data_IF_423699847062
#
_entry.id   IF_423699847062
#
_cell.length_a   1.000
_cell.length_b   1.000
_cell.length_c   1.000
_cell.angle_alpha   90.00
_cell.angle_beta   90.00
_cell.angle_gamma   90.00
#
_symmetry.space_group_name_H-M   'P 1'
#
loop_
_entity.id
_entity.type
_entity.pdbx_description
1 polymer ?
#
# COMPACT_ATOMS: atom_id res chain seq x y z
N UNK A 1 21.27 15.22 4.90
CA UNK A 1 21.02 13.45 4.53
C UNK A 1 21.02 13.64 3.16
N UNK A 2 22.00 12.87 2.40
CA UNK A 2 21.56 12.88 0.91
C UNK A 2 21.21 10.95 0.89
N UNK A 3 21.02 10.43 -0.16
CA UNK A 3 20.14 9.21 -0.03
C UNK A 3 20.62 8.82 -1.84
N UNK A 4 21.13 8.01 -2.58
CA UNK A 4 20.67 7.16 -3.80
C UNK A 4 19.90 5.77 -3.60
N UNK A 5 18.61 6.23 -4.59
CA UNK A 5 18.55 4.98 -4.81
C UNK A 5 18.57 4.15 -5.68
N UNK A 6 18.79 2.73 -5.50
CA UNK A 6 19.49 1.92 -6.13
C UNK A 6 18.60 1.15 -7.12
N UNK A 7 17.03 1.40 -6.89
CA UNK A 7 16.03 0.59 -7.18
C UNK A 7 14.42 0.46 -6.42
N UNK A 8 13.65 -0.12 -7.05
CA UNK A 8 12.52 -0.63 -6.23
C UNK A 8 11.63 -1.17 -7.11
N UNK A 9 10.50 -1.43 -6.54
CA UNK A 9 8.98 -2.55 -7.13
C UNK A 9 8.55 -2.93 -6.94
N UNK A 10 7.10 -3.81 -6.55
CA UNK A 10 5.87 -4.00 -6.16
C UNK A 10 5.95 -4.03 -4.79
N UNK A 11 6.92 -4.39 -3.83
CA UNK A 11 7.09 -4.04 -2.19
C UNK A 11 8.04 -3.58 -1.59
N UNK A 12 9.37 -3.49 -2.21
CA UNK A 12 10.30 -2.68 -1.99
C UNK A 12 10.86 -1.37 -2.47
N UNK A 13 11.60 -0.46 -1.89
CA UNK A 13 12.64 0.17 -2.40
C UNK A 13 14.03 0.05 -1.94
N UNK A 14 15.00 0.43 -3.33
CA UNK A 14 16.34 0.10 -2.63
C UNK A 14 17.36 1.20 -2.41
N UNK A 15 18.07 1.86 -1.61
CA UNK A 15 18.77 3.24 -1.18
C UNK A 15 19.61 2.93 -0.45
N UNK A 16 21.38 3.59 -0.73
CA UNK A 16 22.33 3.69 -0.74
C UNK A 16 22.17 4.75 -0.07
N UNK A 17 23.25 5.17 1.45
CA UNK A 17 23.53 6.55 1.59
C UNK A 17 25.21 6.55 1.59
N UNK A 18 25.60 5.50 0.80
CA UNK A 18 27.46 5.57 0.86
C UNK A 18 27.86 4.95 -0.50
N UNK A 19 28.73 5.17 -0.84
CA UNK A 19 29.07 4.51 -2.55
C UNK A 19 30.22 3.74 -2.45
N UNK A 20 29.97 2.63 -0.97
CA UNK A 20 31.28 2.07 -0.98
C UNK A 20 31.18 1.23 0.48
N UNK A 21 31.21 0.41 0.96
CA UNK A 21 31.14 -0.18 2.29
C UNK A 21 32.77 -1.28 2.90
N UNK A 22 32.36 -1.31 4.02
CA UNK A 22 33.32 -2.42 4.72
C UNK A 22 33.51 -3.49 4.17
N UNK A 23 34.69 -3.67 3.51
CA UNK A 23 35.64 -5.08 3.17
C UNK A 23 34.97 -5.73 1.93
N UNK A 24 34.30 -4.40 1.23
CA UNK A 24 33.62 -4.62 -0.23
C UNK A 24 32.73 -4.89 -0.40
N UNK A 25 31.41 -4.99 0.39
CA UNK A 25 30.24 -4.78 0.86
C UNK A 25 29.77 -3.80 1.03
N UNK A 26 28.72 -3.49 0.06
CA UNK A 26 27.71 -2.32 0.17
C UNK A 26 26.65 -2.66 0.88
N UNK A 27 26.53 -1.54 1.57
CA UNK A 27 25.29 -1.65 2.68
C UNK A 27 23.75 -0.98 1.79
N UNK A 28 23.07 -1.89 1.58
CA UNK A 28 21.47 -0.82 0.79
C UNK A 28 20.89 -1.64 1.88
N UNK A 29 19.83 -0.33 1.96
CA UNK A 29 18.74 -0.28 2.71
C UNK A 29 17.36 -0.38 2.08
N UNK A 30 16.73 -1.33 2.63
CA UNK A 30 15.03 -1.89 2.14
C UNK A 30 14.70 -1.54 3.01
N UNK A 31 13.78 -0.63 2.44
CA UNK A 31 12.43 -0.16 2.82
C UNK A 31 11.08 -0.79 2.34
N UNK A 32 10.15 -0.59 2.90
CA UNK A 32 8.56 -1.85 2.22
C UNK A 32 7.65 -0.76 2.05
N UNK A 33 7.44 -1.01 0.53
CA UNK A 33 6.47 -0.35 -0.46
C UNK A 33 4.76 -0.86 -0.52
N UNK A 34 3.89 0.05 0.09
CA UNK A 34 2.43 -0.68 -0.45
C UNK A 34 1.94 0.04 -1.97
N UNK A 35 1.58 -0.55 -2.72
CA UNK A 35 0.64 0.10 -3.96
C UNK A 35 -0.40 0.32 -3.46
N UNK A 36 -1.36 1.37 -3.26
CA UNK A 36 -2.72 1.42 -3.06
C UNK A 36 -3.57 2.10 -4.37
N UNK A 37 -4.57 2.09 -4.38
CA UNK A 37 -5.43 2.72 -5.27
C UNK A 37 -5.31 4.52 -5.07
N UNK A 38 -5.05 4.80 -3.67
CA UNK A 38 -4.81 5.93 -3.12
C UNK A 38 -3.36 6.85 -3.56
N UNK A 39 -2.42 6.35 -4.14
CA UNK A 39 -0.85 6.04 -4.15
C UNK A 39 0.03 5.09 -3.84
N UNK A 40 1.62 5.77 -3.68
CA UNK A 40 2.43 4.72 -2.73
C UNK A 40 2.85 5.06 -1.46
N UNK A 41 2.46 3.94 -0.80
CA UNK A 41 2.94 4.01 0.67
C UNK A 41 4.21 3.38 1.09
N UNK A 42 4.91 4.39 1.91
CA UNK A 42 6.22 3.68 2.61
C UNK A 42 6.13 3.23 3.63
N UNK A 43 6.94 2.15 3.86
CA UNK A 43 6.60 1.34 5.19
C UNK A 43 8.31 2.19 6.39
N UNK A 44 7.84 1.59 7.77
CA UNK A 44 8.32 2.03 8.43
C UNK A 44 9.60 0.57 8.94
N UNK A 45 9.25 -0.34 8.40
CA UNK A 45 10.29 -1.70 8.42
C UNK A 45 11.37 -1.47 7.74
N UNK A 46 11.99 -0.75 7.87
CA UNK A 46 13.76 -0.88 7.08
C UNK A 46 14.00 -1.64 7.34
N UNK A 47 15.14 -2.25 7.04
CA UNK A 47 15.94 -3.83 6.71
C UNK A 47 17.57 -3.35 5.89
N UNK A 48 18.91 -3.38 6.54
CA UNK A 48 19.51 -3.03 5.89
C UNK A 48 20.26 -4.68 5.72
N UNK A 49 20.98 -4.87 4.22
CA UNK A 49 21.41 -5.82 3.40
C UNK A 49 22.83 -5.47 3.33
N UNK A 50 23.63 -6.38 2.92
CA UNK A 50 24.95 -6.08 2.33
C UNK A 50 24.92 -6.82 1.13
N UNK A 51 25.56 -5.94 0.30
CA UNK A 51 25.32 -6.53 -1.36
C UNK A 51 26.86 -6.43 -1.56
N UNK A 52 27.64 -7.49 -2.31
CA UNK A 52 28.80 -7.53 -2.43
C UNK A 52 29.42 -6.71 -4.00
N UNK A 53 29.80 -5.66 -3.45
CA UNK A 53 30.24 -4.22 -4.32
C UNK A 53 30.66 -4.99 -5.66
N UNK A 54 31.01 -5.55 -6.86
CA UNK A 54 31.16 -6.45 -7.18
C UNK A 54 29.99 -7.30 -8.07
N UNK A 55 28.59 -7.03 -7.06
CA UNK A 55 27.59 -7.70 -7.81
C UNK A 55 26.28 -7.07 -7.12
N UNK A 56 26.47 -5.23 -7.34
CA UNK A 56 25.10 -4.40 -6.76
C UNK A 56 24.39 -4.91 -7.93
N UNK A 57 24.79 -4.68 -9.57
CA UNK A 57 24.37 -5.08 -10.90
C UNK A 57 23.38 -6.54 -11.00
N UNK A 58 23.83 -7.19 -10.72
CA UNK A 58 23.33 -9.28 -10.08
C UNK A 58 22.27 -9.23 -9.51
N UNK A 59 22.69 -8.37 -8.15
CA UNK A 59 21.51 -8.30 -7.24
C UNK A 59 20.19 -7.52 -7.95
N UNK A 60 20.67 -6.22 -8.00
CA UNK A 60 19.84 -5.54 -8.28
C UNK A 60 18.46 -6.54 -9.65
N UNK A 61 19.07 -6.99 -10.50
CA UNK A 61 18.20 -7.80 -11.46
C UNK A 61 17.86 -8.75 -10.91
N UNK A 62 18.00 -9.69 -9.74
CA UNK A 62 17.40 -11.04 -8.76
C UNK A 62 16.66 -9.97 -7.79
N UNK A 63 16.54 -8.79 -7.46
CA UNK A 63 15.82 -8.31 -6.51
C UNK A 63 14.65 -7.51 -6.97
N UNK A 64 14.97 -6.49 -8.62
CA UNK A 64 13.86 -6.09 -9.35
C UNK A 64 13.97 -6.71 -10.45
N UNK A 65 13.04 -7.65 -10.41
CA UNK A 65 12.86 -8.47 -11.95
C UNK A 65 12.17 -7.81 -12.91
N UNK A 66 12.72 -7.88 -14.06
CA UNK A 66 11.93 -7.28 -15.23
C UNK A 66 10.28 -7.39 -15.15
N UNK A 67 10.01 -8.38 -14.84
CA UNK A 67 8.86 -8.65 -14.82
C UNK A 67 7.63 -8.70 -14.03
N UNK A 68 8.25 -7.44 -13.51
CA UNK A 68 7.34 -6.86 -12.27
C UNK A 68 7.42 -5.53 -13.06
N UNK A 69 5.75 -5.35 -13.22
CA UNK A 69 6.05 -3.60 -14.10
C UNK A 69 5.76 -2.87 -13.13
N UNK A 70 5.77 -2.70 -11.58
CA UNK A 70 6.90 -1.54 -11.12
C UNK A 70 8.14 -1.64 -10.78
N UNK A 71 8.81 -2.59 -11.53
CA UNK A 71 10.28 -2.31 -10.99
C UNK A 71 10.95 -1.30 -12.11
N UNK A 72 12.14 -0.75 -11.34
CA UNK A 72 12.95 0.32 -11.91
C UNK A 72 14.23 -0.16 -10.77
N UNK A 73 15.00 0.30 -11.77
CA UNK A 73 16.46 0.10 -11.50
C UNK A 73 16.87 2.24 -12.13
N UNK A 74 17.81 2.57 -10.86
CA UNK A 74 18.50 3.45 -11.54
C UNK A 74 20.03 3.19 -12.11
N UNK A 75 20.25 4.34 -12.58
CA UNK A 75 21.47 4.45 -13.44
C UNK A 75 22.98 4.38 -12.60
N UNK A 76 23.36 3.11 -12.46
CA UNK A 76 24.36 3.00 -11.38
C UNK A 76 25.65 3.70 -11.75
N UNK A 77 25.87 3.88 -13.20
CA UNK A 77 26.97 5.28 -13.13
C UNK A 77 27.04 6.36 -12.67
N UNK A 78 26.06 6.47 -11.90
CA UNK A 78 25.96 7.84 -10.96
C UNK A 78 26.69 7.43 -9.68
N UNK A 79 26.42 6.27 -9.43
CA UNK A 79 27.05 5.58 -7.76
C UNK A 79 28.37 5.41 -8.08
N UNK A 80 29.18 5.20 -9.43
CA UNK A 80 30.49 5.09 -9.85
C UNK A 80 30.72 6.65 -9.32
N UNK A 81 30.77 7.43 -9.86
CA UNK A 81 30.95 8.80 -9.79
C UNK A 81 30.99 9.49 -8.44
N UNK A 82 29.62 8.79 -7.45
CA UNK A 82 30.07 8.87 -5.99
C UNK A 82 30.86 8.85 -5.42
N UNK A 83 30.85 7.25 -5.89
CA UNK A 83 32.55 6.15 -5.06
C UNK A 83 33.83 7.13 -5.39
N UNK A 84 33.79 7.87 -6.82
CA UNK A 84 34.92 8.47 -6.37
C UNK A 84 35.49 9.79 -6.13
N UNK A 85 34.04 10.28 -5.71
CA UNK A 85 34.33 11.66 -4.64
C UNK A 85 34.60 10.91 -3.15
N UNK A 86 34.61 9.57 -2.88
CA UNK A 86 34.04 8.84 -1.51
C UNK A 86 32.64 9.69 -0.67
N UNK A 87 31.82 9.35 -1.75
CA UNK A 87 30.31 9.93 -1.01
C UNK A 87 30.16 9.23 0.54
N UNK A 88 29.51 9.33 1.52
CA UNK A 88 29.10 8.74 2.80
C UNK A 88 27.92 10.20 3.05
N UNK A 89 27.09 9.56 3.74
CA UNK A 89 26.30 10.10 4.51
C UNK A 89 25.25 9.46 5.36
N UNK A 90 24.70 9.64 6.35
CA UNK A 90 23.72 8.90 7.51
C UNK A 90 22.82 8.32 6.90
N UNK A 91 21.70 7.40 7.46
CA UNK A 91 20.72 6.31 7.17
C UNK A 91 19.93 7.76 7.67
N UNK A 92 19.32 8.45 7.32
CA UNK A 92 18.08 9.30 7.68
C UNK A 92 16.58 8.40 8.23
N UNK A 93 16.33 9.45 9.08
CA UNK A 93 15.12 8.64 10.06
C UNK A 93 13.73 8.64 9.26
N UNK A 94 13.51 9.78 7.96
CA UNK A 94 12.30 9.58 7.12
C UNK A 94 13.15 10.01 5.59
N UNK A 95 12.15 9.24 4.60
CA UNK A 95 12.83 9.84 3.39
C UNK A 95 11.59 11.31 3.17
N UNK A 96 12.51 11.94 1.86
CA UNK A 96 12.28 12.84 1.65
C UNK A 96 12.64 13.34 0.03
N UNK A 97 11.44 13.51 -0.59
CA UNK A 97 12.39 14.14 -1.91
C UNK A 97 13.97 14.87 -1.54
N UNK A 98 13.88 15.90 -1.17
CA UNK A 98 15.21 16.66 -0.97
C UNK A 98 16.32 15.88 -0.38
N UNK A 99 15.87 14.96 -0.26
CA UNK A 99 17.15 13.91 0.58
C UNK A 99 17.79 12.96 -1.01
N UNK A 100 16.91 12.85 -1.96
CA UNK A 100 16.91 11.94 -2.97
C UNK A 100 18.49 12.34 -4.11
N UNK A 101 19.57 11.97 -4.60
CA UNK A 101 20.52 12.49 -5.11
C UNK A 101 19.92 12.49 -6.67
N UNK A 102 19.09 10.99 -7.39
CA UNK A 102 18.68 10.86 -8.68
C UNK A 102 17.73 10.94 -8.74
N UNK A 103 16.50 12.02 -7.98
CA UNK A 103 15.11 11.89 -8.19
C UNK A 103 14.59 11.63 -9.45
N UNK A 104 15.09 11.74 -10.31
CA UNK A 104 14.30 11.65 -12.06
C UNK A 104 15.04 10.44 -12.11
N UNK A 105 15.41 9.41 -11.50
CA UNK A 105 15.30 7.93 -11.52
C UNK A 105 13.95 7.34 -10.91
N UNK A 106 13.15 7.86 -10.49
CA UNK A 106 11.83 7.22 -9.81
C UNK A 106 10.76 7.48 -10.61
N UNK A 107 9.94 6.56 -10.44
CA UNK A 107 8.45 6.41 -10.65
C UNK A 107 7.99 7.98 -10.03
N UNK A 108 6.71 8.66 -10.71
CA UNK A 108 5.82 9.82 -10.27
C UNK A 108 5.58 9.53 -8.96
N UNK A 109 4.95 8.27 -8.60
CA UNK A 109 3.97 7.88 -7.64
C UNK A 109 5.03 7.24 -6.71
N UNK A 110 6.28 7.37 -6.51
CA UNK A 110 6.98 7.08 -5.36
C UNK A 110 7.56 8.25 -4.72
N UNK A 111 8.23 9.19 -5.72
CA UNK A 111 8.11 10.54 -5.92
C UNK A 111 7.33 11.95 -4.22
N UNK A 112 5.55 11.34 -4.84
CA UNK A 112 5.06 11.59 -4.31
C UNK A 112 4.81 11.25 -3.14
N UNK A 113 5.20 9.76 -2.50
CA UNK A 113 5.19 9.04 -1.48
C UNK A 113 6.13 9.89 -0.41
N UNK A 114 7.55 9.99 -0.78
CA UNK A 114 8.80 10.17 -0.23
C UNK A 114 8.24 11.49 1.13
N UNK A 115 7.76 12.17 0.62
CA UNK A 115 7.24 13.39 1.95
C UNK A 115 5.99 12.90 2.66
N UNK A 116 5.43 11.41 2.50
CA UNK A 116 4.30 11.14 2.99
C UNK A 116 4.95 10.50 4.82
N UNK A 117 3.95 10.40 5.45
CA UNK A 117 4.50 9.71 7.04
C UNK A 117 4.89 8.40 6.52
N UNK A 118 5.46 7.38 7.38
CA UNK A 118 5.98 6.64 7.04
C UNK A 118 4.81 5.48 8.00
N UNK A 119 4.52 4.48 7.05
CA UNK A 119 3.11 3.79 8.03
C UNK A 119 3.93 1.85 8.06
N UNK A 120 3.10 1.16 8.97
CA UNK A 120 3.32 0.07 8.99
C UNK A 120 2.70 -0.59 7.92
N UNK A 121 3.58 -1.30 7.45
CA UNK A 121 3.44 -2.37 6.00
C UNK A 121 3.91 -3.60 6.40
N UNK A 122 2.48 -4.40 6.37
CA UNK A 122 2.27 -5.59 6.62
C UNK A 122 2.17 -6.86 5.27
N UNK A 123 3.04 -8.38 5.38
CA UNK A 123 1.78 -8.64 4.17
C UNK A 123 0.93 -8.88 4.31
N UNK A 124 -0.12 -9.00 3.60
CA UNK A 124 -1.53 -9.82 4.06
C UNK A 124 -1.25 -11.39 4.29
N UNK A 125 -1.64 -12.22 4.98
CA UNK A 125 -1.90 -13.32 4.70
C UNK A 125 -2.66 -14.39 3.99
N UNK A 126 -3.48 -13.27 3.50
CA UNK A 126 -5.06 -13.94 2.61
C UNK A 126 -4.61 -13.39 1.10
N UNK A 127 -4.40 -12.23 0.96
CA UNK A 127 -3.54 -11.46 -1.08
C UNK A 127 -2.40 -11.77 -1.11
N UNK A 128 -1.68 -12.16 -0.19
CA UNK A 128 -0.06 -12.23 -0.11
C UNK A 128 0.68 -10.99 -0.67
N UNK A 129 -0.20 -9.59 -0.27
CA UNK A 129 0.16 -8.65 -0.96
C UNK A 129 0.59 -7.48 0.21
N UNK A 130 1.58 -6.62 -0.28
CA UNK A 130 1.90 -5.30 0.91
C UNK A 130 0.74 -4.83 1.13
N UNK A 131 -0.01 -4.69 2.81
CA UNK A 131 -1.04 -3.73 3.14
C UNK A 131 -0.72 -2.73 3.80
N UNK A 132 -1.10 -1.34 3.77
CA UNK A 132 -0.60 -0.42 4.93
C UNK A 132 -1.62 -1.08 6.11
N UNK A 133 -0.98 -1.42 7.66
CA UNK A 133 -1.95 -1.53 8.28
C UNK A 133 -2.57 -0.58 9.04
N UNK A 134 -3.69 -1.03 9.55
CA UNK A 134 -4.87 0.34 9.68
C UNK A 134 -5.34 1.13 9.26
N UNK A 135 -5.30 1.05 8.23
CA UNK A 135 -6.44 1.80 7.35
C UNK A 135 -7.77 1.15 7.42
N UNK A 136 -8.33 0.29 8.31
CA UNK A 136 -9.45 -0.25 8.54
C UNK A 136 -9.88 -0.52 9.87
N UNK A 137 -11.05 0.66 10.51
CA UNK A 137 -10.80 0.48 12.08
C UNK A 137 -12.39 -0.03 11.95
N UNK A 138 -12.76 -1.14 12.95
CA UNK A 138 -14.15 -1.64 13.35
C UNK A 138 -13.87 -1.97 14.99
N UNK A 139 -14.60 -1.33 15.64
CA UNK A 139 -15.09 -1.78 17.10
C UNK A 139 -13.70 -1.44 17.64
N UNK A 140 -12.60 -0.61 17.82
CA UNK A 140 -11.43 -0.16 18.52
C UNK A 140 -10.25 -1.29 18.05
N UNK A 141 -10.59 -1.98 16.67
CA UNK A 141 -9.85 -3.56 16.54
C UNK A 141 -9.30 -3.02 14.97
N UNK A 142 -7.99 -2.77 14.96
CA UNK A 142 -7.38 -2.14 13.43
C UNK A 142 -7.23 -3.68 12.54
N UNK A 143 -7.61 -3.89 11.38
CA UNK A 143 -7.47 -4.90 10.58
C UNK A 143 -6.88 -4.40 9.56
N UNK A 144 -5.84 -4.79 8.38
CA UNK A 144 -5.97 -5.02 7.19
C UNK A 144 -7.47 -4.99 6.57
N UNK A 145 -7.54 -3.79 5.23
CA UNK A 145 -8.87 -4.21 4.96
C UNK A 145 -9.60 -5.61 4.28
N UNK A 146 -8.68 -6.79 4.51
CA UNK A 146 -8.97 -8.39 4.16
C UNK A 146 -8.97 -9.01 5.53
N UNK A 147 -8.45 -8.69 6.43
CA UNK A 147 -8.85 -9.87 7.41
C UNK A 147 -10.24 -9.22 8.24
N UNK A 148 -10.34 -8.34 8.03
CA UNK A 148 -12.17 -7.32 7.85
C UNK A 148 -13.19 -8.54 7.15
N UNK A 149 -12.42 -8.80 5.68
CA UNK A 149 -13.63 -9.40 5.14
C UNK A 149 -13.96 -11.18 5.48
N UNK A 150 -12.75 -11.97 6.06
CA UNK A 150 -12.88 -12.78 6.71
C UNK A 150 -13.24 -13.44 7.89
N UNK A 151 -13.59 -12.08 8.78
CA UNK A 151 -14.25 -11.95 9.86
C UNK A 151 -15.23 -11.11 10.40
N UNK A 152 -15.70 -10.96 9.24
CA UNK A 152 -17.20 -9.72 9.20
C UNK A 152 -17.93 -10.42 8.16
N UNK A 153 -17.93 -11.31 7.04
CA UNK A 153 -18.88 -11.99 6.17
C UNK A 153 -19.42 -13.39 6.87
N UNK A 154 -17.86 -13.93 7.20
CA UNK A 154 -17.94 -15.24 7.88
C UNK A 154 -18.43 -15.53 9.41
N UNK A 155 -18.76 -14.30 10.12
CA UNK A 155 -19.47 -14.76 11.29
C UNK A 155 -20.65 -13.82 11.16
N UNK A 156 -21.69 -14.48 11.26
CA UNK A 156 -23.50 -13.81 11.17
C UNK A 156 -23.43 -12.67 12.18
N UNK A 157 -23.00 -11.61 10.95
CA UNK A 157 -22.84 -10.21 11.59
C UNK A 157 -24.47 -9.36 10.93
N UNK A 158 -24.88 -8.28 11.63
CA UNK A 158 -26.06 -7.27 11.44
C UNK A 158 -26.68 -7.22 10.22
N UNK A 159 -25.88 -7.90 9.14
CA UNK A 159 -25.85 -7.51 7.68
C UNK A 159 -26.24 -8.35 6.82
N UNK A 160 -26.94 -9.68 7.18
CA UNK A 160 -27.49 -10.25 5.96
C UNK A 160 -29.21 -9.69 6.34
N UNK A 161 -29.29 -8.34 6.65
CA UNK A 161 -30.57 -7.62 6.60
C UNK A 161 -30.95 -7.01 5.36
N UNK A 162 -32.49 -7.35 4.50
CA UNK A 162 -33.16 -6.75 3.84
C UNK A 162 -32.23 -5.19 3.26
N UNK A 163 -32.45 -4.35 4.35
CA UNK A 163 -32.06 -2.71 4.15
C UNK A 163 -31.48 -2.53 5.51
N UNK A 164 -30.81 -1.53 5.38
CA UNK A 164 -30.36 -0.46 6.52
C UNK A 164 -31.32 0.56 7.19
N UNK A 165 -31.13 0.00 8.40
CA UNK A 165 -31.97 1.23 9.27
C UNK A 165 -30.78 2.60 9.34
N UNK A 166 -31.09 4.13 9.90
CA UNK A 166 -30.19 4.92 9.68
C UNK A 166 -29.20 4.80 10.85
N UNK A 167 -29.61 4.29 11.93
CA UNK A 167 -28.41 3.99 13.06
C UNK A 167 -27.29 2.82 12.48
N UNK A 168 -27.84 1.87 11.97
CA UNK A 168 -26.99 0.84 11.07
C UNK A 168 -25.94 1.06 10.22
N UNK A 169 -26.25 2.73 9.10
CA UNK A 169 -25.80 3.15 8.24
C UNK A 169 -24.60 3.63 8.70
N UNK A 170 -24.86 4.49 10.18
CA UNK A 170 -23.75 5.83 10.62
C UNK A 170 -22.83 4.86 11.44
N UNK A 171 -23.08 3.29 11.81
CA UNK A 171 -21.79 2.79 12.11
C UNK A 171 -21.34 1.70 10.93
N UNK A 172 -21.54 2.41 9.45
CA UNK A 172 -21.02 2.01 8.55
C UNK A 172 -19.12 1.46 8.55
N UNK A 173 -18.62 0.40 8.59
CA UNK A 173 -17.27 0.62 8.47
C UNK A 173 -16.20 1.53 7.76
N UNK A 174 -15.48 2.27 8.45
CA UNK A 174 -14.39 2.82 7.31
C UNK A 174 -13.10 2.10 7.24
N UNK A 175 -12.92 2.79 5.86
CA UNK A 175 -11.39 2.38 5.04
C UNK A 175 -10.97 3.44 4.65
N UNK A 176 -9.36 3.03 4.60
CA UNK A 176 -8.83 4.30 3.55
C UNK A 176 -9.60 3.69 2.08
N UNK A 177 -9.76 2.33 1.46
CA UNK A 177 -10.24 2.37 0.12
C UNK A 177 -10.48 1.08 -0.01
N UNK A 178 -11.13 0.41 -1.03
CA UNK A 178 -11.41 -0.91 -1.46
C UNK A 178 -10.95 -1.29 -2.84
N UNK A 179 -10.64 -2.46 -2.68
CA UNK A 179 -9.97 -2.88 -4.48
C UNK A 179 -11.19 -3.58 -5.24
N UNK A 180 -11.43 -3.48 -5.69
CA UNK A 180 -12.53 -4.55 -6.72
C UNK A 180 -12.44 -5.68 -6.43
N UNK A 181 -11.15 -5.83 -7.49
CA UNK A 181 -10.06 -7.24 -7.74
C UNK A 181 -10.37 -8.33 -6.91
N UNK A 182 -9.83 -7.30 -5.49
CA UNK A 182 -9.41 -8.37 -4.22
C UNK A 182 -10.88 -8.59 -3.58
N UNK A 183 -11.72 -7.97 -3.50
CA UNK A 183 -12.98 -8.00 -3.07
C UNK A 183 -13.64 -9.49 -3.76
N UNK A 184 -13.24 -9.11 -5.06
CA UNK A 184 -13.57 -10.47 -6.07
C UNK A 184 -13.00 -11.65 -5.45
N UNK A 185 -11.55 -11.70 -5.42
CA UNK A 185 -11.00 -12.93 -5.19
C UNK A 185 -11.65 -13.29 -3.72
N UNK A 186 -11.74 -12.50 -3.02
CA UNK A 186 -12.14 -12.83 -1.78
C UNK A 186 -13.90 -13.21 -1.65
N UNK A 187 -14.72 -13.25 -2.71
CA UNK A 187 -15.56 -14.00 -2.73
C UNK A 187 -17.05 -12.66 -2.54
N UNK A 188 -16.63 -11.53 -2.57
CA UNK A 188 -17.43 -9.96 -2.27
C UNK A 188 -17.12 -9.24 -4.13
N UNK A 189 -18.56 -8.73 -4.46
CA UNK A 189 -19.06 -7.86 -5.83
C UNK A 189 -19.26 -6.83 -5.05
N UNK A 190 -18.20 -5.92 -6.02
CA UNK A 190 -18.40 -4.33 -5.78
C UNK A 190 -19.75 -3.94 -6.52
N UNK A 191 -21.22 -3.62 -5.79
CA UNK A 191 -22.04 -3.52 -6.36
C UNK A 191 -22.61 -2.37 -6.81
N UNK A 192 -21.82 -0.91 -5.98
CA UNK A 192 -22.14 0.41 -5.92
C UNK A 192 -20.46 1.24 -5.48
N UNK A 193 -20.31 2.40 -6.71
CA UNK A 193 -19.20 2.88 -6.13
C UNK A 193 -19.67 4.44 -5.87
N UNK A 194 -19.68 5.02 -5.04
CA UNK A 194 -20.34 6.34 -4.64
C UNK A 194 -19.31 7.41 -4.36
N UNK A 195 -19.08 8.09 -5.24
CA UNK A 195 -17.94 9.24 -4.77
C UNK A 195 -18.34 9.86 -3.34
N UNK A 196 -17.62 10.93 -2.98
CA UNK A 196 -17.75 11.69 -1.52
C UNK A 196 -18.90 12.74 -2.10
N UNK A 197 -20.12 12.37 -1.37
CA UNK A 197 -21.76 12.33 -1.20
C UNK A 197 -21.96 13.07 0.72
N UNK A 198 -22.81 13.14 0.88
CA UNK A 198 -23.17 13.44 2.14
C UNK A 198 -23.78 12.20 2.52
N UNK A 199 -23.43 11.75 4.12
CA UNK A 199 -24.14 10.44 4.04
C UNK A 199 -25.27 10.34 4.23
N UNK A 200 -26.15 11.05 4.47
CA UNK A 200 -27.72 11.35 4.09
C UNK A 200 -27.93 10.52 2.51
N UNK A 201 -27.35 11.49 1.47
CA UNK A 201 -27.45 11.09 0.26
C UNK A 201 -26.82 9.58 -0.03
N UNK A 202 -25.80 9.19 0.51
CA UNK A 202 -25.55 7.93 0.29
C UNK A 202 -26.03 7.02 1.28
N UNK A 203 -27.05 7.13 2.04
CA UNK A 203 -28.10 6.11 2.84
C UNK A 203 -29.30 5.59 1.92
N UNK A 204 -29.70 7.02 1.71
CA UNK A 204 -30.86 7.07 0.50
C UNK A 204 -30.54 6.00 -0.68
N UNK A 205 -29.51 6.62 -1.57
CA UNK A 205 -29.01 5.73 -1.82
C UNK A 205 -28.85 4.52 -2.33
N UNK A 206 -27.82 3.82 -0.93
CA UNK A 206 -27.86 2.75 -0.67
C UNK A 206 -29.26 1.89 -0.66
N UNK A 207 -29.89 2.68 0.61
CA UNK A 207 -31.43 1.84 1.02
C UNK A 207 -31.94 1.66 -0.27
N UNK A 208 -32.24 2.72 -1.43
CA UNK A 208 -33.26 2.27 -2.26
C UNK A 208 -32.79 1.43 -3.39
N UNK A 209 -31.47 1.14 -3.58
CA UNK A 209 -30.17 0.08 -3.98
C UNK A 209 -30.85 -1.34 -3.41
N UNK A 210 -30.89 -1.48 -2.39
CA UNK A 210 -30.91 -2.69 -1.07
C UNK A 210 -32.58 -3.09 -1.78
N UNK A 211 -33.18 -2.37 -1.26
CA UNK A 211 -34.31 -2.33 -1.71
C UNK A 211 -34.86 -3.16 -2.66
N UNK A 212 -34.27 -2.68 -4.06
CA UNK A 212 -34.40 -3.17 -5.43
C UNK A 212 -33.18 -4.72 -5.53
N UNK A 213 -32.75 -4.97 -5.27
CA UNK A 213 -31.54 -6.56 -4.59
C UNK A 213 -32.45 -7.44 -4.10
N UNK A 214 -33.00 -6.98 -3.32
CA UNK A 214 -33.95 -8.23 -2.35
C UNK A 214 -33.32 -8.29 -1.22
N UNK A 215 -33.29 -10.10 -1.02
CA UNK A 215 -32.37 -10.45 0.23
C UNK A 215 -31.33 -11.06 -0.43
N UNK A 216 -30.09 -10.43 0.32
CA UNK A 216 -28.57 -11.15 0.26
C UNK A 216 -28.07 -10.68 1.42
N UNK A 217 -26.51 -10.58 1.31
CA UNK A 217 -25.36 -10.51 2.62
C UNK A 217 -25.18 -9.22 1.47
N UNK A 218 -25.15 -7.71 2.31
CA UNK A 218 -24.79 -6.95 1.65
C UNK A 218 -23.83 -5.99 3.17
N UNK A 219 -22.68 -5.08 2.66
CA UNK A 219 -22.05 -4.38 3.26
C UNK A 219 -21.91 -2.93 2.70
N UNK A 220 -21.84 -1.64 3.42
CA UNK A 220 -21.52 -0.40 3.07
C UNK A 220 -20.40 -0.23 3.76
N UNK A 221 -19.10 0.61 2.97
CA UNK A 221 -17.71 0.77 3.55
C UNK A 221 -17.85 2.24 3.26
N UNK A 222 -17.55 3.16 4.13
CA UNK A 222 -17.33 4.61 4.05
C UNK A 222 -15.52 4.34 3.32
N UNK A 223 -15.18 4.84 2.67
CA UNK A 223 -13.96 5.39 1.70
C UNK A 223 -13.15 6.69 2.25
N UNK A 224 -12.51 6.86 2.09
CA UNK A 224 -11.90 8.34 1.77
C UNK A 224 -11.91 8.65 0.39
N UNK A 225 -12.50 7.96 -0.47
CA UNK A 225 -12.59 8.43 -1.73
C UNK A 225 -14.40 8.75 -2.06
N UNK A 226 -15.39 7.85 -0.91
CA UNK A 226 -16.71 8.05 -0.94
C UNK A 226 -17.50 6.88 -0.19
N UNK A 227 -18.41 6.06 -0.96
CA UNK A 227 -18.91 4.78 -0.62
C UNK A 227 -18.59 3.59 -1.03
N UNK A 228 -18.27 2.81 -0.90
CA UNK A 228 -18.50 1.51 -1.33
C UNK A 228 -19.46 0.52 -1.10
N UNK A 229 -20.61 -0.31 -1.53
CA UNK A 229 -21.66 -1.20 -1.40
C UNK A 229 -20.78 -2.89 -2.15
N UNK A 230 -20.68 -3.48 -1.35
CA UNK A 230 -20.41 -4.63 -1.42
C UNK A 230 -21.74 -6.03 -1.52
N UNK A 231 -21.30 -7.17 -2.29
CA UNK A 231 -22.67 -8.07 -1.80
C UNK A 231 -21.51 -9.29 -1.37
N UNK A 232 -21.55 -10.52 -0.71
CA UNK A 232 -21.29 -11.74 -0.61
C UNK A 232 -21.47 -12.50 -1.77
N UNK A 233 -20.35 -13.39 -2.44
CA UNK A 233 -20.84 -14.20 -3.41
C UNK A 233 -20.91 -15.28 -2.84
N UNK A 234 -22.44 -16.00 -3.36
CA UNK A 234 -22.88 -17.50 -2.71
C UNK A 234 -21.87 -18.50 -3.42
#
# INVERSE_FOLDING_TARGET
MSIFVVGGGEHMLAFVTQSSGEKGQLPVTMVPLAWTPLGVAIGDGWQRVLVDEDNVAGWLDQTFVPEDERAFVAALGELELLRRIGWKDEVPAQLSEEQVLNLADLPEDVVDALDSPLLPITRCAACRRSCVKDEFVWQERQLCAWDWHRSVFGRRGPWRMPSYNRAQFSDAPSAGYVVPALAEEAGAEVLMLLGRVDPELAYDVVSTLLQRLGEGSFITVSTDTGWVLLRERA
#
